data_IF_110444362232
#
_entry.id   IF_110444362232
#
_cell.length_a   1.000
_cell.length_b   1.000
_cell.length_c   1.000
_cell.angle_alpha   90.00
_cell.angle_beta   90.00
_cell.angle_gamma   90.00
#
_symmetry.space_group_name_H-M   'P 1'
#
loop_
_entity.id
_entity.type
_entity.pdbx_description
1 polymer ?
#
# COMPACT_ATOMS: atom_id res chain seq x y z
N UNK A 1 -13.10 0.12 -6.85
CA UNK A 1 -11.31 0.07 -6.89
C UNK A 1 -10.99 0.34 -7.74
N UNK A 2 -10.70 0.07 -9.15
CA UNK A 2 -10.12 0.35 -10.26
C UNK A 2 -10.36 2.12 -10.94
N UNK A 3 -11.82 2.50 -11.18
CA UNK A 3 -12.28 3.57 -11.48
C UNK A 3 -12.02 4.42 -10.50
N UNK A 4 -11.70 4.19 -9.22
CA UNK A 4 -11.16 5.30 -7.99
C UNK A 4 -9.28 5.26 -8.83
N UNK A 5 -8.63 4.24 -9.14
CA UNK A 5 -7.28 3.93 -9.46
C UNK A 5 -7.33 5.23 -10.34
N UNK A 6 -7.85 4.84 -11.68
CA UNK A 6 -8.03 5.89 -12.72
C UNK A 6 -8.22 7.53 -12.25
N UNK A 7 -9.48 7.74 -11.37
CA UNK A 7 -9.39 8.77 -11.23
C UNK A 7 -8.26 9.34 -10.84
N UNK A 8 -7.31 8.77 -9.75
CA UNK A 8 -6.20 9.72 -9.56
C UNK A 8 -5.08 9.52 -10.07
N UNK A 9 -5.32 8.53 -11.33
CA UNK A 9 -4.64 8.80 -12.58
C UNK A 9 -4.40 9.90 -12.90
N UNK A 10 -6.13 10.57 -13.34
CA UNK A 10 -6.40 11.39 -14.28
C UNK A 10 -5.92 12.81 -13.34
N UNK A 11 -5.63 12.80 -12.52
CA UNK A 11 -5.32 13.77 -11.38
C UNK A 11 -3.98 13.63 -11.40
N UNK A 12 -3.26 13.31 -11.77
CA UNK A 12 -1.44 12.97 -11.55
C UNK A 12 -1.07 12.69 -10.01
N UNK A 13 -2.04 11.90 -9.51
CA UNK A 13 -1.57 11.55 -8.06
C UNK A 13 -0.40 10.47 -7.93
N UNK A 14 0.04 10.52 -7.08
CA UNK A 14 1.01 9.65 -6.51
C UNK A 14 0.12 8.05 -5.97
N UNK A 15 0.68 7.13 -6.57
CA UNK A 15 -0.75 5.74 -6.59
C UNK A 15 0.76 4.82 -5.40
N UNK A 16 0.28 4.40 -4.87
CA UNK A 16 0.73 3.63 -4.01
C UNK A 16 -0.15 1.87 -3.44
N UNK A 17 0.11 1.12 -3.86
CA UNK A 17 -0.44 -0.39 -2.88
C UNK A 17 -0.03 -0.73 -1.93
N UNK A 18 -0.49 -0.73 -0.21
CA UNK A 18 -0.03 -1.20 0.55
C UNK A 18 -0.91 -2.15 1.32
N UNK A 19 -0.12 -3.65 0.86
CA UNK A 19 -0.90 -4.60 1.14
C UNK A 19 0.19 -5.90 2.30
N UNK A 20 -0.68 -6.68 3.45
CA UNK A 20 0.28 -8.28 3.53
C UNK A 20 0.38 -8.94 2.67
N UNK A 21 -0.14 -8.84 1.44
CA UNK A 21 -0.15 -9.38 0.48
C UNK A 21 1.31 -9.84 -0.27
N UNK A 22 1.24 -10.46 -0.98
CA UNK A 22 3.20 -11.01 -1.55
C UNK A 22 2.95 -10.25 -2.67
N UNK A 23 4.45 -9.96 -2.89
CA UNK A 23 5.39 -9.58 -4.06
C UNK A 23 4.47 -9.98 -5.36
N UNK A 24 4.73 -11.22 -5.12
CA UNK A 24 5.18 -12.38 -6.28
C UNK A 24 4.05 -11.95 -6.88
N UNK A 25 2.65 -11.89 -6.86
CA UNK A 25 1.33 -11.55 -7.55
C UNK A 25 0.89 -10.37 -8.12
N UNK A 26 1.22 -9.14 -6.87
CA UNK A 26 1.29 -7.52 -6.70
C UNK A 26 1.75 -6.77 -7.57
N UNK A 27 3.09 -7.20 -7.90
CA UNK A 27 4.20 -6.53 -8.67
C UNK A 27 4.10 -6.44 -10.08
N UNK A 28 3.45 -7.60 -10.68
CA UNK A 28 3.16 -7.35 -12.57
C UNK A 28 1.98 -6.84 -12.19
N UNK A 29 0.83 -6.92 -11.15
CA UNK A 29 -0.36 -6.12 -11.06
C UNK A 29 -0.10 -4.77 -10.92
N UNK A 30 0.74 -4.18 -10.04
CA UNK A 30 1.41 -3.12 -9.95
C UNK A 30 1.72 -2.48 -10.81
N UNK A 31 2.92 -2.70 -11.73
CA UNK A 31 3.85 -2.48 -13.23
C UNK A 31 2.69 -2.38 -14.26
N UNK A 32 1.53 -3.27 -14.40
CA UNK A 32 0.64 -3.52 -15.29
C UNK A 32 -0.18 -2.19 -15.32
N UNK A 33 -0.31 -1.65 -14.26
CA UNK A 33 -1.55 -0.23 -13.71
C UNK A 33 -0.43 1.09 -13.13
N UNK A 34 0.82 0.60 -13.24
CA UNK A 34 1.10 2.26 -13.21
C UNK A 34 1.07 2.55 -11.42
N UNK A 35 1.66 1.16 -10.52
CA UNK A 35 1.31 1.79 -8.99
C UNK A 35 2.72 1.09 -8.29
N UNK A 36 3.09 2.25 -7.45
CA UNK A 36 3.94 1.77 -6.63
C UNK A 36 3.66 0.70 -5.85
N UNK A 37 4.89 -0.03 -5.44
CA UNK A 37 4.64 -1.09 -4.31
C UNK A 37 4.88 -1.15 -3.09
N UNK A 38 4.26 -1.89 -1.98
CA UNK A 38 4.47 -1.64 -0.82
C UNK A 38 4.04 -3.11 0.21
N UNK A 39 4.69 -4.23 0.17
CA UNK A 39 4.11 -5.55 0.44
C UNK A 39 5.24 -6.30 1.45
N UNK A 40 4.65 -7.58 1.43
CA UNK A 40 5.54 -8.73 2.31
C UNK A 40 6.29 -9.50 1.08
N UNK A 41 7.57 -9.52 1.23
CA UNK A 41 8.46 -10.51 0.38
C UNK A 41 8.75 -11.13 0.69
N UNK A 42 9.01 -12.80 -0.01
CA UNK A 42 9.34 -14.16 0.96
C UNK A 42 11.02 -13.93 1.02
N UNK A 43 11.23 -14.44 1.96
CA UNK A 43 12.83 -14.90 2.40
C UNK A 43 13.50 -16.21 1.20
N UNK A 44 14.19 -15.68 0.34
CA UNK A 44 14.60 -16.94 -0.19
C UNK A 44 16.26 -17.32 -0.23
N UNK A 45 16.21 -18.56 0.07
CA UNK A 45 17.81 -19.17 0.35
C UNK A 45 18.18 -20.00 -0.71
N UNK A 46 19.33 -20.10 -1.25
CA UNK A 46 19.81 -21.10 -2.16
C UNK A 46 18.58 -21.46 -3.21
N UNK A 47 17.99 -20.17 -3.76
CA UNK A 47 16.90 -20.41 -4.97
C UNK A 47 15.58 -20.61 -4.22
N UNK A 48 15.62 -21.29 -3.18
CA UNK A 48 14.65 -21.93 -2.63
C UNK A 48 13.78 -20.92 -1.28
N UNK A 49 12.21 -20.68 -1.21
CA UNK A 49 11.37 -20.31 -0.36
C UNK A 49 11.43 -20.73 1.04
N UNK A 50 12.29 -19.98 2.13
CA UNK A 50 12.20 -20.41 3.21
C UNK A 50 10.77 -20.63 3.92
N UNK A 51 9.75 -20.32 3.45
CA UNK A 51 9.01 -20.08 4.19
C UNK A 51 8.56 -18.71 5.56
N UNK A 52 9.27 -17.76 4.99
CA UNK A 52 9.58 -16.30 6.38
C UNK A 52 9.47 -15.23 5.19
N UNK A 53 8.96 -13.86 5.92
CA UNK A 53 9.37 -12.98 4.59
C UNK A 53 10.63 -12.40 5.17
N UNK A 54 11.18 -11.58 4.03
CA UNK A 54 12.33 -11.33 3.99
C UNK A 54 12.62 -10.18 4.92
N UNK A 55 11.48 -8.97 4.56
CA UNK A 55 11.81 -7.96 6.08
C UNK A 55 10.26 -7.88 7.30
N UNK A 56 10.10 -8.79 7.45
CA UNK A 56 9.09 -9.18 8.48
C UNK A 56 7.36 -8.76 7.95
N UNK A 57 6.63 -8.79 8.43
CA UNK A 57 4.83 -8.33 8.17
C UNK A 57 4.87 -6.99 7.93
N UNK A 58 4.17 -7.01 6.76
CA UNK A 58 3.67 -5.68 6.07
C UNK A 58 2.59 -5.04 7.00
N UNK A 59 1.83 -5.95 7.12
CA UNK A 59 0.19 -5.44 7.95
C UNK A 59 0.20 -4.90 8.78
N UNK A 60 1.06 -5.51 9.93
CA UNK A 60 0.95 -4.04 11.31
C UNK A 60 1.86 -2.56 10.99
N UNK A 61 2.38 -3.21 10.43
CA UNK A 61 3.68 -1.98 9.65
C UNK A 61 3.80 -0.62 8.62
N UNK A 62 2.14 -1.11 8.16
CA UNK A 62 1.90 -0.16 6.34
C UNK A 62 2.02 1.49 6.97
N UNK A 63 2.13 1.92 8.23
CA UNK A 63 2.14 3.57 8.26
C UNK A 63 3.57 3.46 7.88
N UNK A 64 4.15 2.82 8.97
CA UNK A 64 5.94 2.94 9.06
C UNK A 64 6.58 2.81 7.80
N UNK A 65 5.73 1.92 6.74
CA UNK A 65 6.58 1.48 5.78
C UNK A 65 6.65 3.07 4.52
N UNK A 66 5.16 3.47 4.26
CA UNK A 66 4.78 4.50 3.76
C UNK A 66 5.51 5.88 4.22
N UNK A 67 5.75 6.33 5.66
CA UNK A 67 6.67 7.53 6.19
C UNK A 67 8.54 7.02 5.75
N UNK A 68 8.85 5.47 6.05
CA UNK A 68 10.01 5.66 5.28
C UNK A 68 10.64 5.66 3.99
N UNK A 69 9.57 5.73 3.00
CA UNK A 69 9.65 6.01 1.85
C UNK A 69 9.01 7.11 1.14
N UNK A 70 8.05 7.97 1.68
CA UNK A 70 7.45 9.22 1.30
C UNK A 70 7.17 10.41 2.63
N UNK A 71 7.76 11.45 2.07
CA UNK A 71 6.94 12.76 2.94
C UNK A 71 5.94 13.25 2.84
N UNK A 72 5.17 12.10 3.48
CA UNK A 72 3.42 12.31 3.80
C UNK A 72 3.02 14.05 3.91
N UNK A 73 3.72 14.70 4.68
CA UNK A 73 3.49 15.97 5.23
C UNK A 73 3.48 16.95 3.57
N UNK A 74 4.36 16.75 2.57
CA UNK A 74 5.02 17.61 1.65
C UNK A 74 3.74 17.30 0.80
N UNK A 75 2.87 15.94 0.67
CA UNK A 75 1.81 16.08 -0.01
C UNK A 75 0.35 17.09 0.29
N UNK A 76 -0.45 17.64 -0.93
CA UNK A 76 -1.08 19.28 -0.35
C UNK A 76 -2.58 18.48 0.08
N UNK A 77 -2.80 17.21 -0.68
CA UNK A 77 -3.98 16.18 -0.26
C UNK A 77 -3.23 14.76 -0.15
N UNK A 78 -3.85 13.90 0.74
CA UNK A 78 -3.31 12.11 1.09
C UNK A 78 -4.90 11.42 0.94
N UNK A 79 -5.46 10.81 0.00
CA UNK A 79 -5.91 9.60 0.20
C UNK A 79 -5.99 8.45 0.26
N UNK A 80 -6.70 7.38 1.50
CA UNK A 80 -6.56 6.24 1.96
C UNK A 80 -7.64 5.40 2.06
N UNK A 81 -7.30 4.16 1.29
CA UNK A 81 -8.39 3.49 1.70
C UNK A 81 -7.98 1.62 1.89
N UNK A 82 -8.44 1.58 2.62
CA UNK A 82 -8.57 0.25 3.43
C UNK A 82 -10.00 0.02 4.18
N UNK A 83 -9.84 -2.12 4.62
CA UNK A 83 -11.42 -2.46 4.53
C UNK A 83 -10.60 -3.30 6.20
N UNK A 84 -9.53 -3.31 6.52
CA UNK A 84 -8.96 -4.24 7.96
C UNK A 84 -8.44 -2.89 8.91
N UNK A 85 -8.65 -3.75 10.14
CA UNK A 85 -8.23 -3.11 11.21
C UNK A 85 -6.63 -2.61 10.99
N UNK A 86 -5.60 -3.30 10.50
CA UNK A 86 -4.37 -3.23 10.56
C UNK A 86 -4.06 -1.68 9.34
N UNK A 87 -5.49 -1.15 8.65
CA UNK A 87 -5.33 -0.64 7.70
C UNK A 87 -5.26 0.87 8.59
N UNK A 88 -5.79 1.03 9.65
CA UNK A 88 -5.99 2.03 10.70
C UNK A 88 -5.16 3.21 10.86
N UNK A 89 -3.45 2.72 11.01
CA UNK A 89 -2.81 3.30 11.50
C UNK A 89 -2.03 4.36 9.85
N UNK A 90 -2.49 3.32 8.76
CA UNK A 90 -1.81 3.97 7.09
C UNK A 90 -3.57 5.02 7.00
N UNK A 91 -4.45 4.60 7.18
CA UNK A 91 -5.69 5.56 7.19
C UNK A 91 -5.40 7.09 7.83
N UNK A 92 -5.28 6.87 9.40
CA UNK A 92 -4.83 7.66 9.98
C UNK A 92 -3.89 8.76 9.47
N UNK A 93 -2.84 8.55 8.14
CA UNK A 93 -1.74 9.55 7.72
C UNK A 93 -2.64 9.84 6.51
N UNK A 94 -4.17 10.14 6.04
CA UNK A 94 -4.62 10.88 5.39
C UNK A 94 -5.16 11.77 5.98
N UNK A 95 -5.50 12.53 4.65
CA UNK A 95 -6.61 14.00 5.14
C UNK A 95 -7.66 12.97 4.83
N UNK A 96 -8.02 12.50 3.22
CA UNK A 96 -9.53 11.86 3.01
C UNK A 96 -9.19 9.78 3.11
N UNK A 97 -10.25 9.02 3.82
CA UNK A 97 -10.31 8.08 4.36
C UNK A 97 -11.50 7.68 3.78
N UNK A 98 -11.09 6.30 2.96
CA UNK A 98 -11.89 4.95 3.19
C UNK A 98 -11.37 4.15 3.73
N UNK A 99 -12.96 3.29 4.73
CA UNK A 99 -12.85 2.31 5.75
C UNK A 99 -14.01 1.41 4.92
N UNK A 100 -13.77 0.04 4.23
CA UNK A 100 -14.86 -1.06 4.34
C UNK A 100 -15.56 0.05 3.14
N UNK A 101 -14.94 0.45 1.92
CA UNK A 101 -15.68 1.16 1.21
C UNK A 101 -16.51 2.92 1.45
N UNK A 102 -16.30 2.99 3.10
CA UNK A 102 -17.39 4.55 2.92
C UNK A 102 -16.19 5.23 3.31
N UNK A 103 -16.62 6.49 3.27
CA UNK A 103 -15.56 7.87 4.14
C UNK A 103 -15.94 7.42 5.61
N UNK A 104 -14.84 8.34 5.84
CA UNK A 104 -15.28 7.91 7.60
C UNK A 104 -14.04 9.43 7.92
N UNK A 105 -13.34 9.73 7.39
CA UNK A 105 -13.14 11.23 7.10
C UNK A 105 -12.44 11.86 6.16
#
# INVERSE_FOLDING_TARGET
MMQRIAWHQGQGDSLVLVSASLDLYLQPWCEQHGLALICNRLEARDGQLTGRYADGDCGPHKARLIRARYDVAAYPRVYAYGDSREDRPMLALAHERWYGGRRVA
#
